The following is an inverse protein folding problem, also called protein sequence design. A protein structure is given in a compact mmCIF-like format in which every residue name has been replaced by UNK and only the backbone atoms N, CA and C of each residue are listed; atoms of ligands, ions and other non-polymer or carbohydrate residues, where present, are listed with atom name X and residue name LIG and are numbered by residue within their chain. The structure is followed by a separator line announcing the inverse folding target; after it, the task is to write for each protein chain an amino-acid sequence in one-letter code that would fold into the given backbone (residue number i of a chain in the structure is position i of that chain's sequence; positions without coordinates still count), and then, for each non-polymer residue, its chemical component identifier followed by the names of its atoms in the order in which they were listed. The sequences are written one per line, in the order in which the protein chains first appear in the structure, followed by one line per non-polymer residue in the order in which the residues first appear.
data_IF_769919435289
#
_entry.id   IF_769919435289
#
_cell.length_a   1.000
_cell.length_b   1.000
_cell.length_c   1.000
_cell.angle_alpha   90.00
_cell.angle_beta   90.00
_cell.angle_gamma   90.00
#
_symmetry.space_group_name_H-M   'P 1'
#
loop_
_entity.id
_entity.type
_entity.pdbx_description
1 polymer ?
#
# COMPACT_ATOMS: atom_id res chain seq x y z
N UNK A 1 -1.17 -10.17 -11.77
CA UNK A 1 -2.33 -9.96 -11.73
C UNK A 1 -3.01 -8.77 -12.98
N UNK A 2 -4.16 -9.05 -13.10
CA UNK A 2 -5.02 -7.70 -13.90
C UNK A 2 -5.32 -6.86 -12.55
N UNK A 3 -4.93 -6.08 -12.02
CA UNK A 3 -5.95 -5.40 -11.10
C UNK A 3 -7.00 -5.27 -10.69
N UNK A 4 -7.96 -5.29 -9.85
CA UNK A 4 -8.86 -4.94 -9.36
C UNK A 4 -10.14 -4.65 -9.78
N UNK A 5 -11.09 -4.89 -10.61
CA UNK A 5 -12.33 -4.28 -10.78
C UNK A 5 -12.85 -3.05 -10.10
N UNK A 6 -13.34 -1.96 -10.86
CA UNK A 6 -14.00 -0.68 -10.33
C UNK A 6 -15.38 -1.36 -9.70
N UNK A 7 -15.75 -2.14 -10.10
CA UNK A 7 -16.90 -3.09 -9.55
C UNK A 7 -16.64 -3.71 -8.31
N UNK A 8 -15.35 -4.72 -8.18
CA UNK A 8 -15.13 -5.10 -6.93
C UNK A 8 -14.88 -4.22 -5.96
N UNK A 9 -14.10 -2.94 -6.36
CA UNK A 9 -14.02 -2.52 -5.28
C UNK A 9 -14.77 -1.47 -4.73
N UNK A 10 -15.95 -0.69 -5.30
CA UNK A 10 -16.88 -0.29 -5.29
C UNK A 10 -17.71 -1.22 -4.18
N UNK A 11 -18.28 -2.50 -4.94
CA UNK A 11 -19.31 -3.26 -3.89
C UNK A 11 -18.79 -3.66 -2.47
N UNK A 12 -17.31 -4.17 -2.45
CA UNK A 12 -16.08 -3.78 -1.08
C UNK A 12 -16.61 -2.79 -0.32
N UNK A 13 -16.49 -1.42 -0.80
CA UNK A 13 -16.44 -0.11 0.00
C UNK A 13 -18.38 0.49 0.25
N UNK A 14 -19.42 -1.04 -0.28
CA UNK A 14 -20.78 -0.70 0.00
C UNK A 14 -21.19 0.51 -0.71
N UNK A 15 -20.92 0.58 -1.62
CA UNK A 15 -20.78 1.60 -2.98
C UNK A 15 -21.47 1.09 -4.47
N UNK A 16 -22.36 1.69 -4.95
CA UNK A 16 -22.84 1.31 -6.54
C UNK A 16 -21.87 2.07 -7.28
N UNK A 17 -21.64 1.29 -8.74
CA UNK A 17 -20.39 1.30 -9.77
C UNK A 17 -20.48 2.81 -10.58
N UNK A 18 -21.52 3.28 -10.14
CA UNK A 18 -21.82 4.79 -10.38
C UNK A 18 -21.12 5.77 -9.66
N UNK A 19 -20.81 5.59 -8.61
CA UNK A 19 -20.33 5.95 -7.35
C UNK A 19 -18.60 6.56 -7.80
N UNK A 20 -18.30 5.74 -8.42
CA UNK A 20 -16.69 5.58 -8.70
C UNK A 20 -16.17 6.97 -9.11
N UNK A 21 -16.64 7.41 -10.57
CA UNK A 21 -16.24 8.34 -11.02
C UNK A 21 -16.68 9.62 -10.29
N UNK A 22 -17.40 9.72 -9.58
CA UNK A 22 -17.64 11.00 -8.04
C UNK A 22 -16.35 11.33 -7.14
N UNK A 23 -15.82 10.26 -7.17
CA UNK A 23 -14.82 10.24 -6.20
C UNK A 23 -13.41 10.01 -6.22
N UNK A 24 -13.16 9.25 -8.14
CA UNK A 24 -11.98 8.96 -8.61
C UNK A 24 -11.79 9.16 -9.79
N UNK A 25 -10.79 10.33 -10.42
CA UNK A 25 -10.74 10.66 -12.04
C UNK A 25 -10.56 9.42 -13.21
N UNK A 26 -10.03 8.89 -12.63
CA UNK A 26 -9.75 7.18 -13.12
C UNK A 26 -9.07 5.69 -11.92
N UNK A 27 -9.19 4.44 -13.01
CA UNK A 27 -8.16 3.64 -11.99
C UNK A 27 -7.22 3.84 -11.19
N UNK A 28 -6.05 4.80 -12.42
CA UNK A 28 -4.89 4.90 -11.51
C UNK A 28 -5.05 5.98 -10.63
N UNK A 29 -5.77 6.79 -10.81
CA UNK A 29 -5.78 8.07 -9.60
C UNK A 29 -6.27 7.13 -8.19
N UNK A 30 -7.13 6.57 -8.42
CA UNK A 30 -7.35 5.61 -7.26
C UNK A 30 -6.19 4.77 -6.76
N UNK A 31 -5.43 4.06 -7.50
CA UNK A 31 -4.36 3.11 -7.08
C UNK A 31 -3.00 4.28 -7.02
N UNK A 32 -2.84 5.06 -7.42
CA UNK A 32 -2.09 6.04 -6.95
C UNK A 32 -2.08 6.61 -4.88
N UNK A 33 -3.71 6.92 -4.96
CA UNK A 33 -3.63 7.54 -3.57
C UNK A 33 -4.14 6.58 -2.35
N UNK A 34 -4.58 5.13 -3.17
CA UNK A 34 -4.37 4.00 -2.38
C UNK A 34 -3.26 3.84 -1.96
N UNK A 35 -1.82 4.09 -3.22
CA UNK A 35 -0.26 3.41 -2.33
C UNK A 35 0.01 4.12 -1.88
N UNK A 36 -0.28 5.66 -1.96
CA UNK A 36 0.14 6.68 -1.11
C UNK A 36 0.27 6.57 0.22
N UNK A 37 -1.32 6.20 0.51
CA UNK A 37 -1.54 5.78 1.67
C UNK A 37 -1.20 4.14 2.54
N UNK A 38 -0.83 3.32 1.28
CA UNK A 38 -0.20 2.37 2.15
C UNK A 38 1.02 2.71 2.61
N UNK A 39 1.65 3.17 1.97
CA UNK A 39 3.02 3.49 1.84
C UNK A 39 3.08 4.67 3.48
N UNK A 40 2.16 5.48 3.68
CA UNK A 40 2.07 5.79 4.79
C UNK A 40 1.78 5.04 5.98
N UNK A 41 0.86 4.46 6.06
CA UNK A 41 0.94 2.96 7.12
C UNK A 41 1.71 2.20 7.46
N UNK A 42 2.78 2.01 6.69
CA UNK A 42 4.16 1.37 6.65
C UNK A 42 5.07 2.05 7.10
N UNK A 43 5.05 3.45 6.59
CA UNK A 43 6.34 4.08 7.72
C UNK A 43 6.06 4.50 8.90
N UNK A 44 4.24 4.52 9.15
CA UNK A 44 4.11 5.09 10.76
C UNK A 44 4.39 3.83 11.34
N UNK A 45 4.19 2.55 10.99
CA UNK A 45 4.90 1.70 11.32
C UNK A 45 5.75 1.32 11.83
N UNK A 46 6.35 1.45 11.33
CA UNK A 46 8.82 1.60 11.09
C UNK A 46 8.94 2.45 11.77
N UNK A 47 8.29 3.55 12.10
CA UNK A 47 8.68 4.59 12.99
C UNK A 47 7.99 4.58 14.10
N UNK A 48 6.93 3.94 14.46
CA UNK A 48 6.57 3.79 15.82
C UNK A 48 7.32 2.68 16.43
N UNK A 49 8.03 1.07 15.71
CA UNK A 49 8.56 0.83 15.98
C UNK A 49 10.50 0.73 16.09
N UNK A 50 10.45 2.42 15.42
CA UNK A 50 12.08 2.57 15.77
C UNK A 50 12.18 3.68 17.11
N UNK A 51 10.57 4.09 17.25
CA UNK A 51 10.35 5.32 18.78
C UNK A 51 10.62 4.21 19.72
N UNK A 52 9.77 3.09 20.05
CA UNK A 52 9.95 2.08 21.45
C UNK A 52 11.27 1.39 21.03
N UNK A 53 11.99 1.46 20.16
CA UNK A 53 13.27 0.60 20.14
C UNK A 53 14.54 1.46 21.39
N UNK A 54 15.29 0.50 22.02
CA UNK A 54 16.35 0.52 22.77
C UNK A 54 17.04 1.97 21.91
N UNK A 55 17.42 3.01 22.49
CA UNK A 55 18.88 4.01 21.79
C UNK A 55 19.83 2.65 20.96
N UNK A 56 20.26 3.27 19.51
CA UNK A 56 21.05 2.70 19.40
C UNK A 56 20.28 1.31 18.23
N UNK A 57 19.47 1.12 18.25
CA UNK A 57 18.55 -0.25 18.06
C UNK A 57 17.62 -0.06 17.28
N UNK A 58 17.50 0.98 16.95
CA UNK A 58 15.68 1.36 16.30
C UNK A 58 15.86 0.69 14.54
N UNK A 59 17.02 0.30 14.29
CA UNK A 59 17.26 -0.24 13.07
C UNK A 59 16.78 -1.80 13.12
N UNK A 60 17.62 -2.68 14.04
CA UNK A 60 17.29 -3.96 14.22
C UNK A 60 15.25 -3.97 14.58
N UNK A 61 15.10 -3.07 15.41
CA UNK A 61 13.70 -3.16 15.50
C UNK A 61 12.64 -3.07 14.20
N UNK A 62 13.18 -1.98 12.81
CA UNK A 62 12.75 -1.93 11.69
C UNK A 62 13.37 -2.90 11.09
N UNK A 63 14.10 -3.74 11.07
CA UNK A 63 14.56 -5.07 10.54
C UNK A 63 13.41 -6.41 10.82
N UNK A 64 13.13 -6.20 12.00
CA UNK A 64 12.64 -7.14 12.71
C UNK A 64 11.36 -6.83 12.32
N UNK A 65 11.02 -6.17 12.12
CA UNK A 65 9.20 -5.66 11.88
C UNK A 65 8.90 -6.00 10.72
N UNK A 66 9.86 -5.67 9.52
CA UNK A 66 9.92 -5.59 8.17
C UNK A 66 9.85 -6.87 7.62
N UNK A 67 10.53 -7.94 7.89
CA UNK A 67 11.16 -9.06 8.09
C UNK A 67 10.06 -9.79 8.59
N UNK A 68 9.46 -10.04 9.03
CA UNK A 68 8.86 -11.02 9.99
C UNK A 68 7.57 -11.63 9.20
N UNK A 69 7.60 -13.00 9.87
CA UNK A 69 6.89 -13.38 9.15
C UNK A 69 5.04 -13.35 8.98
N UNK A 70 4.50 -12.36 9.68
CA UNK A 70 3.72 -11.48 9.95
C UNK A 70 3.17 -10.54 8.80
N UNK A 71 4.31 -9.95 8.26
CA UNK A 71 4.39 -9.26 7.41
C UNK A 71 4.14 -10.25 5.69
N UNK A 72 4.92 -11.48 5.82
CA UNK A 72 4.68 -11.75 4.63
C UNK A 72 3.43 -12.49 4.93
N UNK A 73 2.80 -13.13 5.83
CA UNK A 73 1.50 -13.93 5.71
C UNK A 73 0.00 -12.43 5.87
N UNK A 74 0.51 -11.53 6.15
CA UNK A 74 -0.55 -10.08 5.95
C UNK A 74 -0.04 -9.48 5.22
N UNK A 75 0.15 -9.32 3.35
CA UNK A 75 0.23 -8.36 2.81
C UNK A 75 -0.49 -7.06 2.24
N UNK A 76 -1.55 -7.70 3.08
CA UNK A 76 -2.47 -6.66 2.76
C UNK A 76 -2.52 -4.93 3.85
N UNK A 77 -1.39 -5.34 4.69
CA UNK A 77 -1.14 -4.81 5.63
C UNK A 77 0.25 -4.40 5.93
N UNK A 78 1.37 -5.17 4.72
CA UNK A 78 2.82 -5.00 4.70
C UNK A 78 2.76 -3.74 3.65
N UNK A 79 4.02 -3.77 3.12
CA UNK A 79 4.72 -2.56 2.25
C UNK A 79 4.63 -3.13 0.74
N UNK A 80 3.59 -2.12 0.21
CA UNK A 80 3.12 -1.91 -0.63
C UNK A 80 4.26 -2.42 -2.03
N UNK A 81 5.36 -2.18 -1.98
CA UNK A 81 6.39 -2.85 -2.68
C UNK A 81 6.65 -3.87 -2.76
N UNK A 82 6.88 -4.66 -1.29
CA UNK A 82 7.00 -6.19 -1.58
C UNK A 82 6.09 -6.91 -2.31
N UNK A 83 4.80 -6.22 -1.93
CA UNK A 83 3.49 -7.06 -2.46
C UNK A 83 3.18 -6.91 -4.17
N UNK A 84 3.50 -5.68 -4.84
CA UNK A 84 3.31 -5.45 -6.10
C UNK A 84 4.08 -4.51 -6.77
N UNK A 85 5.67 -5.28 -6.40
CA UNK A 85 6.93 -4.90 -7.76
C UNK A 85 6.29 -4.79 -8.71
N UNK A 86 6.57 -6.64 -9.47
CA UNK A 86 5.81 -6.61 -10.28
C UNK A 86 4.86 -5.69 -11.00
N UNK A 87 3.78 -5.29 -10.64
CA UNK A 87 2.71 -4.97 -11.15
C UNK A 87 2.95 -3.35 -11.69
N UNK A 88 3.85 -2.84 -10.27
CA UNK A 88 4.59 -1.29 -10.74
C UNK A 88 5.18 -1.20 -12.11
N UNK A 89 5.99 -2.10 -12.29
CA UNK A 89 7.07 -2.17 -12.98
C UNK A 89 6.48 -2.23 -14.48
N UNK A 90 4.95 -2.23 -14.47
CA UNK A 90 4.06 -2.31 -15.79
C UNK A 90 2.92 -1.31 -15.78
N UNK A 91 2.87 -0.32 -14.51
CA UNK A 91 2.19 0.66 -14.91
C UNK A 91 2.80 1.75 -15.48
N UNK A 92 1.78 2.58 -15.81
CA UNK A 92 2.17 3.58 -16.93
C UNK A 92 3.01 4.56 -16.37
N UNK A 93 4.39 5.32 -17.13
CA UNK A 93 5.13 6.35 -17.07
C UNK A 93 4.96 7.41 -15.92
N UNK A 94 3.84 7.83 -16.15
CA UNK A 94 2.48 8.36 -15.70
C UNK A 94 2.54 8.26 -14.07
N UNK A 95 2.24 7.26 -13.72
CA UNK A 95 2.49 7.05 -12.00
C UNK A 95 3.94 6.65 -11.55
N UNK A 96 4.70 6.49 -12.39
CA UNK A 96 6.21 6.43 -12.04
C UNK A 96 7.07 7.82 -11.58
N UNK A 97 6.36 8.99 -11.78
CA UNK A 97 7.08 10.49 -11.84
C UNK A 97 6.26 10.91 -10.99
N UNK A 98 5.82 10.84 -9.38
CA UNK A 98 5.95 11.99 -8.65
C UNK A 98 6.96 12.30 -7.52
#
# INVERSE_FOLDING_TARGET
MTGAAVSAVMQDAGLTHGGFYKHFGSKDKLLVESLSEAFREIADTLVHVAKQSPPGAAWKGIVKAYLSPEHCEYPEHGCPLAALAPELTRADRGMKRR
#
